data_IF_445389191569
#
_entry.id   IF_445389191569
#
_cell.length_a   1.000
_cell.length_b   1.000
_cell.length_c   1.000
_cell.angle_alpha   90.00
_cell.angle_beta   90.00
_cell.angle_gamma   90.00
#
_symmetry.space_group_name_H-M   'P 1'
#
loop_
_entity.id
_entity.type
_entity.pdbx_description
1 polymer ?
#
# COMPACT_ATOMS: atom_id res chain seq x y z
N UNK A 1 -0.92 -12.33 -4.70
CA UNK A 1 -1.49 -11.43 -4.41
C UNK A 1 -0.63 -10.43 -3.03
N UNK A 2 -0.47 -9.13 -3.70
CA UNK A 2 0.00 -8.21 -2.31
C UNK A 2 -1.37 -7.79 -1.62
N UNK A 3 -0.98 -8.24 -0.48
CA UNK A 3 -2.12 -7.57 0.53
C UNK A 3 -1.91 -5.80 1.10
N UNK A 4 -2.75 -4.95 0.22
CA UNK A 4 -2.07 -3.99 0.11
C UNK A 4 -2.87 -2.97 1.76
N UNK A 5 -4.11 -3.74 2.10
CA UNK A 5 -4.29 -2.95 3.56
C UNK A 5 -3.62 -3.35 4.43
N UNK A 6 -3.25 -4.75 4.65
CA UNK A 6 -2.23 -5.06 6.02
C UNK A 6 -0.81 -4.16 5.69
N UNK A 7 -0.16 -4.48 4.44
CA UNK A 7 0.82 -3.11 4.07
C UNK A 7 0.46 -1.42 4.89
N UNK A 8 -0.22 -1.74 4.62
CA UNK A 8 -0.80 -0.26 5.16
C UNK A 8 -0.82 0.11 6.25
N UNK A 9 -1.86 -0.64 6.85
CA UNK A 9 -2.05 -0.51 8.00
C UNK A 9 -0.37 -0.90 9.19
N UNK A 10 0.23 -1.76 8.83
CA UNK A 10 1.30 -2.08 9.58
C UNK A 10 2.23 -1.10 9.59
N UNK A 11 2.50 -0.35 8.00
CA UNK A 11 3.32 0.63 8.17
C UNK A 11 3.31 2.09 8.66
N UNK A 12 1.77 2.51 8.09
CA UNK A 12 1.22 3.56 9.26
C UNK A 12 -0.09 3.50 10.82
N UNK A 13 -0.11 2.17 10.91
CA UNK A 13 -0.49 1.84 12.28
C UNK A 13 0.37 1.32 13.09
N UNK A 14 1.30 0.57 13.04
CA UNK A 14 1.93 0.15 13.84
C UNK A 14 3.53 0.54 13.83
N UNK A 15 3.68 1.18 12.72
CA UNK A 15 5.08 2.13 12.44
C UNK A 15 6.27 1.06 11.75
N UNK A 16 5.82 0.19 11.44
CA UNK A 16 6.32 -0.60 10.71
C UNK A 16 7.25 -0.31 9.68
N UNK A 17 8.87 -0.81 9.44
CA UNK A 17 9.32 -0.16 7.88
C UNK A 17 8.74 -0.94 6.74
N UNK A 18 9.38 -0.77 5.54
CA UNK A 18 8.71 -1.70 4.55
C UNK A 18 9.50 -2.87 4.32
N UNK A 19 10.92 -2.74 4.49
CA UNK A 19 11.64 -3.92 5.22
C UNK A 19 11.11 -4.67 5.75
N UNK A 20 10.76 -4.56 7.11
CA UNK A 20 10.05 -5.46 8.09
C UNK A 20 8.94 -6.26 7.63
N UNK A 21 7.83 -5.20 6.99
CA UNK A 21 6.74 -5.71 5.98
C UNK A 21 6.93 -6.65 5.28
N UNK A 22 7.67 -6.72 4.20
CA UNK A 22 8.43 -7.51 3.64
C UNK A 22 9.04 -8.62 4.08
N UNK A 23 9.54 -8.58 4.98
CA UNK A 23 9.82 -10.12 5.67
C UNK A 23 9.10 -10.81 6.18
N UNK A 24 7.65 -9.95 7.09
CA UNK A 24 6.76 -10.53 7.51
C UNK A 24 5.43 -11.40 6.62
N UNK A 25 5.26 -10.89 5.70
CA UNK A 25 4.48 -10.94 4.37
C UNK A 25 5.07 -11.66 3.21
N UNK A 26 6.32 -11.89 3.58
CA UNK A 26 6.93 -12.87 2.40
C UNK A 26 6.92 -12.38 1.05
N UNK A 27 7.31 -11.08 0.85
CA UNK A 27 6.91 -10.51 -0.65
C UNK A 27 8.57 -9.92 -1.11
N UNK A 28 8.44 -9.30 -1.75
CA UNK A 28 9.74 -8.35 -2.05
C UNK A 28 9.45 -6.53 -1.54
N UNK A 29 10.55 -6.07 -1.22
CA UNK A 29 10.58 -4.68 -0.66
C UNK A 29 9.75 -4.15 -1.65
N UNK A 30 10.82 -4.11 -3.06
CA UNK A 30 10.15 -3.61 -4.01
C UNK A 30 8.76 -3.14 -4.09
N UNK A 31 8.12 -4.64 -3.74
CA UNK A 31 6.88 -4.20 -3.89
C UNK A 31 6.17 -3.89 -3.24
N UNK A 32 6.74 -3.91 -1.26
CA UNK A 32 6.05 -3.48 -0.89
C UNK A 32 6.22 -1.42 -0.66
N UNK A 33 7.29 -1.36 -1.01
CA UNK A 33 7.91 0.25 -1.07
C UNK A 33 6.92 0.74 -2.43
N UNK A 34 6.67 0.28 -3.44
CA UNK A 34 5.67 1.00 -4.42
C UNK A 34 4.34 0.72 -3.92
N UNK A 35 3.93 0.32 -3.20
CA UNK A 35 2.24 -0.02 -2.28
C UNK A 35 2.57 1.39 -1.34
N UNK A 36 3.66 1.60 -0.40
CA UNK A 36 3.70 2.41 -0.10
C UNK A 36 3.85 3.70 -0.52
N UNK A 37 4.44 4.14 -1.72
CA UNK A 37 4.97 5.46 -2.45
C UNK A 37 3.48 5.70 -3.10
N UNK A 38 2.92 4.69 -3.64
CA UNK A 38 1.80 5.19 -4.28
C UNK A 38 0.85 5.48 -3.33
N UNK A 39 0.72 5.23 -2.41
CA UNK A 39 -0.78 5.62 -1.33
C UNK A 39 -0.16 6.48 -0.95
N UNK A 40 1.33 7.02 -0.48
CA UNK A 40 1.91 8.66 -0.18
C UNK A 40 1.09 9.46 -0.77
N UNK A 41 0.88 9.36 -2.30
CA UNK A 41 0.76 9.97 -3.79
C UNK A 41 -0.41 9.86 -3.80
N UNK A 42 -1.44 8.75 -3.26
CA UNK A 42 -2.76 8.70 -3.58
C UNK A 42 -3.40 9.81 -2.64
N UNK A 43 -4.10 11.02 -3.22
CA UNK A 43 -5.18 11.71 -2.63
C UNK A 43 -6.69 11.07 -2.00
N UNK A 44 -6.95 10.39 -2.78
CA UNK A 44 -8.33 9.54 -2.45
C UNK A 44 -7.79 8.49 -1.13
N UNK A 45 -6.92 8.33 -0.93
CA UNK A 45 -6.67 7.33 0.41
C UNK A 45 -5.90 8.13 0.90
N UNK A 46 -5.94 8.01 2.56
CA UNK A 46 -5.17 8.54 3.43
C UNK A 46 -5.71 7.50 4.59
N UNK A 47 -4.76 7.56 5.70
CA UNK A 47 -5.06 6.73 7.11
C UNK A 47 -5.49 7.70 8.26
N UNK A 48 -6.11 7.25 9.01
CA UNK A 48 -6.59 5.64 9.10
C UNK A 48 -7.76 5.16 7.93
N UNK A 49 -7.38 3.82 6.94
CA UNK A 49 -7.72 3.76 6.22
C UNK A 49 -9.95 3.77 6.11
N UNK A 50 -10.69 3.97 5.13
CA UNK A 50 -12.00 4.35 5.01
C UNK A 50 -12.72 2.87 5.50
N UNK A 51 -13.49 2.68 6.51
CA UNK A 51 -14.15 1.34 6.95
C UNK A 51 -15.01 0.96 5.65
N UNK A 52 -15.24 -0.45 5.95
CA UNK A 52 -15.16 -1.48 4.78
C UNK A 52 -14.52 -1.09 3.45
N UNK A 53 -13.48 -0.74 3.55
CA UNK A 53 -12.14 -0.54 2.08
C UNK A 53 -11.89 -1.90 2.12
N UNK A 54 -11.37 -2.34 1.00
CA UNK A 54 -11.06 -3.75 0.66
C UNK A 54 -9.15 -3.28 -0.09
N UNK A 55 -8.68 -4.24 -0.49
CA UNK A 55 -7.53 -4.82 -0.56
C UNK A 55 -7.75 -4.61 -2.54
N UNK A 56 -8.81 -4.99 -2.49
CA UNK A 56 -9.49 -4.36 -4.40
C UNK A 56 -9.54 -3.49 -4.44
N UNK A 57 -10.34 -2.05 -3.49
CA UNK A 57 -10.37 -1.27 -3.56
C UNK A 57 -9.16 -0.52 -3.87
N UNK A 58 -8.15 -0.89 -2.68
CA UNK A 58 -7.29 -0.05 -2.69
C UNK A 58 -6.01 -0.16 -3.95
N UNK A 59 -6.04 -1.47 -4.13
CA UNK A 59 -5.50 -1.58 -5.77
C UNK A 59 -6.28 -0.96 -6.61
N UNK A 60 -7.41 -0.92 -6.68
CA UNK A 60 -7.82 0.20 -8.01
C UNK A 60 -7.51 1.21 -7.83
N UNK A 61 -7.39 2.47 -6.68
CA UNK A 61 -6.65 3.61 -6.85
C UNK A 61 -5.52 3.50 -6.81
N UNK A 62 -4.90 2.61 -6.47
CA UNK A 62 -3.52 2.74 -6.36
C UNK A 62 -3.04 2.80 -7.86
N UNK A 63 -3.86 1.56 -8.85
CA UNK A 63 -2.79 1.41 -10.23
C UNK A 63 -3.45 3.18 -10.92
N UNK A 64 -4.85 3.42 -10.16
CA UNK A 64 -5.04 4.60 -11.19
C UNK A 64 -4.10 5.94 -10.78
N UNK A 65 -3.39 5.66 -9.86
CA UNK A 65 -2.35 6.52 -9.59
C UNK A 65 -1.35 6.22 -10.33
N UNK A 66 -0.39 5.01 -10.58
CA UNK A 66 0.49 4.86 -10.74
C UNK A 66 0.46 4.48 -12.65
N UNK A 67 -0.57 4.70 -13.05
CA UNK A 67 -0.85 4.87 -14.29
C UNK A 67 0.46 5.78 -15.17
N UNK A 68 0.22 7.06 -14.41
CA UNK A 68 1.26 8.50 -15.11
C UNK A 68 3.04 7.80 -14.84
N UNK A 69 2.74 7.41 -13.65
CA UNK A 69 4.39 6.81 -13.68
C UNK A 69 4.96 5.93 -14.46
N UNK A 70 4.19 5.08 -15.23
CA UNK A 70 5.16 3.76 -15.89
C UNK A 70 4.95 3.66 -17.33
N UNK A 71 4.82 4.78 -17.75
CA UNK A 71 4.97 5.02 -19.08
C UNK A 71 5.89 3.66 -19.91
#
# INVERSE_FOLDING_TARGET
>A
MLDYKDIIVKHFGLGMSGRQIARELGVSKSGVNDVLGAFKRCESLDFPLPEGITNYGIAKDLRRQSRRGWS
#
